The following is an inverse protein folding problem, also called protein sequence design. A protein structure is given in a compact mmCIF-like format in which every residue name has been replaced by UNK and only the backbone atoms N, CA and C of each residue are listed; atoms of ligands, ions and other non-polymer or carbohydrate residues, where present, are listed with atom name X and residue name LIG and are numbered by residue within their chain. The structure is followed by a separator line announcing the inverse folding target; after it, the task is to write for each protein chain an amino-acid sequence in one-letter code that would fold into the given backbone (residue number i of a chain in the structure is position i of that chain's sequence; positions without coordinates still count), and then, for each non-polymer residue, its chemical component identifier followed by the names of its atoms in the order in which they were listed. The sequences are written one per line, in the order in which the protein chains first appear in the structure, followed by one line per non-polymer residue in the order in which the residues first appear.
data_IF_631380632260
#
_entry.id   IF_631380632260
#
_cell.length_a   1.000
_cell.length_b   1.000
_cell.length_c   1.000
_cell.angle_alpha   90.00
_cell.angle_beta   90.00
_cell.angle_gamma   90.00
#
_symmetry.space_group_name_H-M   'P 1'
#
loop_
_entity.id
_entity.type
_entity.pdbx_description
1 polymer ?
#
# COMPACT_ATOMS: atom_id res chain seq x y z
N UNK A 1 -3.65 8.44 13.03
CA UNK A 1 -4.02 8.73 14.31
C UNK A 1 -5.17 9.49 13.65
N UNK A 2 -6.66 9.09 14.22
CA UNK A 2 -7.94 9.95 14.17
C UNK A 2 -7.23 11.43 15.46
N UNK A 3 -8.06 12.59 15.63
CA UNK A 3 -7.82 13.26 16.82
C UNK A 3 -9.04 12.73 17.70
N UNK A 4 -8.41 12.50 18.92
CA UNK A 4 -9.91 12.12 19.83
C UNK A 4 -11.16 13.09 20.24
N UNK A 5 -12.32 12.44 20.50
CA UNK A 5 -13.62 13.18 19.72
C UNK A 5 -13.39 14.70 20.80
N UNK A 6 -13.36 15.79 20.00
CA UNK A 6 -13.15 16.59 21.06
C UNK A 6 -12.11 17.73 21.36
N UNK A 7 -10.56 16.98 21.35
CA UNK A 7 -9.25 16.99 21.80
C UNK A 7 -8.42 17.39 20.22
N UNK A 8 -7.64 18.10 19.82
CA UNK A 8 -7.23 18.12 18.77
C UNK A 8 -5.15 17.81 19.11
N UNK A 9 -5.28 16.67 18.15
CA UNK A 9 -3.89 16.23 18.33
C UNK A 9 -2.58 16.88 17.63
N UNK A 10 -1.20 17.03 18.67
CA UNK A 10 -0.65 17.86 18.57
C UNK A 10 0.48 17.21 17.57
N UNK A 11 1.24 18.35 16.59
CA UNK A 11 2.59 17.33 16.39
C UNK A 11 3.37 18.87 16.03
N UNK A 12 4.70 18.67 15.89
CA UNK A 12 5.57 19.65 15.96
C UNK A 12 6.30 19.54 14.80
N UNK A 13 7.03 20.24 14.18
CA UNK A 13 8.15 20.05 13.06
C UNK A 13 8.96 20.66 13.05
N UNK A 14 10.34 20.75 12.90
CA UNK A 14 11.21 22.29 12.86
C UNK A 14 12.49 21.84 11.69
N UNK A 15 13.03 22.93 10.98
CA UNK A 15 13.78 23.43 9.82
C UNK A 15 15.19 23.25 10.81
N UNK A 16 16.40 23.45 9.64
CA UNK A 16 17.66 23.30 10.04
C UNK A 16 18.08 24.76 10.61
N UNK A 17 17.14 25.71 10.26
CA UNK A 17 17.29 26.93 9.95
C UNK A 17 16.88 27.17 11.76
N UNK A 18 16.17 26.51 12.56
CA UNK A 18 15.49 26.79 13.67
C UNK A 18 13.85 27.14 13.95
N UNK A 19 13.53 27.18 12.69
CA UNK A 19 11.84 27.37 13.01
C UNK A 19 11.55 26.40 13.42
N UNK A 20 9.97 26.74 14.54
CA UNK A 20 9.41 25.86 14.84
C UNK A 20 7.75 26.01 14.46
N UNK A 21 7.35 24.86 13.81
CA UNK A 21 5.67 25.16 13.72
C UNK A 21 5.33 23.96 14.42
N UNK A 22 4.06 24.38 15.28
CA UNK A 22 3.35 23.31 15.68
C UNK A 22 1.89 23.19 15.32
N UNK A 23 1.54 22.27 14.93
CA UNK A 23 0.07 22.13 14.08
C UNK A 23 -0.79 21.30 15.05
N UNK A 24 -1.88 21.68 15.59
CA UNK A 24 -3.40 21.32 15.70
C UNK A 24 -3.99 20.75 14.92
N UNK A 25 -4.03 19.55 14.92
CA UNK A 25 -5.69 18.41 13.93
C UNK A 25 -6.71 18.46 14.61
N UNK A 26 -7.63 19.10 14.60
CA UNK A 26 -8.90 19.38 15.21
C UNK A 26 -9.85 18.10 14.60
N UNK A 27 -9.82 17.98 13.49
CA UNK A 27 -11.17 16.98 13.40
C UNK A 27 -10.14 16.28 11.80
N UNK A 28 -10.58 15.14 11.25
CA UNK A 28 -10.30 14.72 10.10
C UNK A 28 -11.80 14.10 9.56
N UNK A 29 -11.78 14.61 8.39
CA UNK A 29 -13.49 14.01 7.73
C UNK A 29 -12.76 13.13 6.58
N UNK A 30 -13.57 11.83 7.13
CA UNK A 30 -13.28 10.60 6.00
C UNK A 30 -13.98 11.08 4.60
N UNK A 31 -13.56 11.22 3.52
CA UNK A 31 -14.39 11.09 2.62
C UNK A 31 -14.74 9.95 1.99
N UNK A 32 -16.22 9.57 2.64
CA UNK A 32 -16.83 9.01 2.08
C UNK A 32 -17.47 8.25 0.46
N UNK A 33 -16.40 7.32 -0.04
CA UNK A 33 -16.96 7.35 -1.47
C UNK A 33 -17.99 6.76 -1.81
N UNK A 34 -19.38 7.30 -2.89
CA UNK A 34 -20.29 6.39 -2.70
C UNK A 34 -20.02 5.25 -3.42
N UNK A 35 -20.94 4.38 -3.01
CA UNK A 35 -21.64 3.07 -3.74
C UNK A 35 -20.72 2.84 -5.26
N UNK A 36 -21.30 4.10 -5.98
CA UNK A 36 -20.64 3.96 -7.53
C UNK A 36 -19.04 3.89 -7.59
N UNK A 37 -18.27 5.16 -7.11
CA UNK A 37 -17.16 5.06 -6.77
C UNK A 37 -16.09 4.37 -6.19
N UNK A 38 -16.98 3.31 -5.15
CA UNK A 38 -16.48 2.53 -4.18
C UNK A 38 -15.91 1.32 -4.95
N UNK A 39 -17.16 1.13 -6.41
CA UNK A 39 -17.21 -0.08 -6.93
C UNK A 39 -15.86 0.30 -7.82
N UNK A 40 -15.76 1.24 -8.66
CA UNK A 40 -15.07 1.52 -9.77
C UNK A 40 -13.47 1.73 -9.03
N UNK A 41 -13.29 1.95 -7.98
CA UNK A 41 -12.01 1.95 -7.17
C UNK A 41 -11.13 0.81 -6.63
N UNK A 42 -12.54 -0.08 -6.34
CA UNK A 42 -12.14 -1.63 -5.81
C UNK A 42 -11.91 -2.35 -7.07
N UNK A 43 -12.82 -2.32 -8.29
CA UNK A 43 -12.15 -2.64 -9.69
C UNK A 43 -11.07 -2.29 -10.43
N UNK A 44 -10.35 -0.77 -10.17
CA UNK A 44 -9.07 -0.38 -10.26
C UNK A 44 -8.49 -1.18 -10.06
N UNK A 45 -8.40 -1.27 -8.71
CA UNK A 45 -7.67 -2.25 -7.53
C UNK A 45 -7.48 -3.98 -7.99
N UNK A 46 -8.30 -4.15 -8.61
CA UNK A 46 -8.57 -5.53 -8.77
C UNK A 46 -7.73 -5.61 -9.98
N UNK A 47 -7.74 -4.84 -10.79
CA UNK A 47 -7.37 -4.54 -12.22
C UNK A 47 -5.55 -4.56 -12.22
N UNK A 48 -5.27 -3.53 -11.08
CA UNK A 48 -3.83 -3.25 -10.98
C UNK A 48 -3.53 -4.49 -10.33
N UNK A 49 -4.01 -5.43 -9.61
CA UNK A 49 -3.59 -6.62 -8.36
C UNK A 49 -3.05 -7.57 -9.52
N UNK A 50 -4.04 -7.89 -10.67
CA UNK A 50 -3.74 -8.91 -11.44
C UNK A 50 -2.74 -9.32 -11.69
N UNK A 51 -1.59 -8.91 -12.45
CA UNK A 51 -0.30 -9.11 -12.79
C UNK A 51 0.82 -9.24 -11.29
N UNK A 52 0.30 -8.81 -10.38
CA UNK A 52 1.30 -8.98 -9.36
C UNK A 52 1.04 -10.33 -8.70
N UNK A 53 -0.51 -10.80 -8.72
CA UNK A 53 -0.84 -11.66 -7.64
C UNK A 53 -0.42 -12.85 -9.29
N UNK A 54 -0.28 -12.66 -10.54
CA UNK A 54 -0.65 -13.91 -11.07
C UNK A 54 1.20 -14.13 -11.25
N UNK A 55 1.97 -13.28 -10.87
CA UNK A 55 3.11 -13.29 -10.60
C UNK A 55 3.76 -14.07 -9.56
N UNK A 56 3.15 -13.78 -8.62
CA UNK A 56 3.02 -14.09 -6.97
C UNK A 56 3.21 -15.53 -7.44
N UNK A 57 1.59 -15.77 -7.57
CA UNK A 57 1.10 -17.54 -8.02
C UNK A 57 2.00 -18.20 -9.06
N UNK A 58 3.18 -17.31 -10.00
CA UNK A 58 3.62 -18.12 -11.49
C UNK A 58 4.73 -18.40 -10.12
N UNK A 59 5.51 -17.54 -9.62
CA UNK A 59 6.69 -17.57 -8.51
C UNK A 59 6.69 -18.98 -7.56
N UNK A 60 5.61 -18.86 -7.02
CA UNK A 60 5.57 -19.86 -5.83
C UNK A 60 5.55 -21.12 -6.50
N UNK A 61 4.39 -21.23 -7.53
CA UNK A 61 4.47 -22.44 -8.43
C UNK A 61 6.18 -22.84 -9.21
N UNK A 62 6.64 -21.79 -9.40
CA UNK A 62 8.33 -22.07 -9.66
C UNK A 62 8.66 -22.34 -8.53
N UNK A 63 9.28 -22.40 -7.39
CA UNK A 63 9.32 -22.70 -6.27
C UNK A 63 9.28 -23.63 -5.39
N UNK A 64 7.66 -24.25 -5.88
CA UNK A 64 7.01 -25.36 -5.63
C UNK A 64 7.35 -26.33 -6.00
N UNK A 65 7.50 -26.28 -7.66
CA UNK A 65 7.45 -27.10 -8.55
C UNK A 65 8.88 -28.07 -8.48
N UNK A 66 9.84 -29.19 -7.81
CA UNK A 66 10.92 -29.70 -8.21
C UNK A 66 11.03 -29.84 -9.04
N UNK A 67 11.57 -28.76 -10.09
CA UNK A 67 12.35 -28.84 -10.92
C UNK A 67 13.38 -29.61 -11.03
N UNK A 68 13.27 -30.42 -12.09
CA UNK A 68 15.06 -31.44 -11.97
C UNK A 68 15.28 -30.91 -13.53
N UNK A 69 16.19 -29.84 -13.39
CA UNK A 69 16.95 -29.28 -14.76
C UNK A 69 17.37 -30.76 -15.01
N UNK A 70 17.48 -30.77 -16.36
CA UNK A 70 18.36 -31.90 -16.95
C UNK A 70 19.42 -31.45 -18.02
N UNK A 71 20.47 -32.70 -18.05
CA UNK A 71 22.01 -31.73 -18.20
C UNK A 71 22.29 -31.09 -19.17
N UNK A 72 21.54 -30.62 -19.55
CA UNK A 72 21.71 -29.28 -20.61
C UNK A 72 21.45 -28.18 -19.67
N UNK A 73 20.92 -27.64 -18.76
CA UNK A 73 20.80 -26.51 -18.15
C UNK A 73 22.60 -26.14 -17.42
N UNK A 74 23.56 -27.53 -17.04
CA UNK A 74 24.69 -27.13 -15.81
C UNK A 74 25.95 -26.54 -17.33
N UNK A 75 25.22 -26.30 -18.87
CA UNK A 75 26.48 -25.61 -19.62
C UNK A 75 26.48 -24.43 -20.12
N UNK A 76 26.38 -23.62 -18.89
CA UNK A 76 26.74 -21.75 -19.09
C UNK A 76 26.93 -21.34 -17.57
#
# INVERSE_FOLDING_TARGET
PQPPHGKSSYGMASNAQGDIVLIALDSVTPRTLDEQQRKQFVDQLNQGMTGVAFDALLANLRAEAKIKMGAAAHMQ
#
